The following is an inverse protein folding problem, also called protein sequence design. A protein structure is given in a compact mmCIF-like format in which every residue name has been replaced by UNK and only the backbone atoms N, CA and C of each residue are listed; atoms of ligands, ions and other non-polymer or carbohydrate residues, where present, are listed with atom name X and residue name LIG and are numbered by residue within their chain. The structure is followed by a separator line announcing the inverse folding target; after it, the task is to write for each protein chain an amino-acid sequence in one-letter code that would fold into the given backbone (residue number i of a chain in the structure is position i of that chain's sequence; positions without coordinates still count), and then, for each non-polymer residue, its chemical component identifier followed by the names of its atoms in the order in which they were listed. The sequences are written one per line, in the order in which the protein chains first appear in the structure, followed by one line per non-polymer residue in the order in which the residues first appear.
data_IF_269014114969
#
_entry.id   IF_269014114969
#
_cell.length_a   1.000
_cell.length_b   1.000
_cell.length_c   1.000
_cell.angle_alpha   90.00
_cell.angle_beta   90.00
_cell.angle_gamma   90.00
#
_symmetry.space_group_name_H-M   'P 1'
#
loop_
_entity.id
_entity.type
_entity.pdbx_description
1 polymer ?
#
# COMPACT_ATOMS: atom_id res chain seq x y z
N UNK A 1 -11.40 -1.24 -20.85
CA UNK A 1 -11.49 -1.51 -19.27
C UNK A 1 -9.84 -1.28 -19.07
N UNK A 2 -9.66 -0.39 -18.04
CA UNK A 2 -8.82 -0.21 -17.78
C UNK A 2 -8.12 -0.97 -16.29
N UNK A 3 -7.27 -1.76 -16.53
CA UNK A 3 -6.96 -2.78 -15.77
C UNK A 3 -5.96 -2.45 -14.26
N UNK A 4 -5.25 -1.13 -14.37
CA UNK A 4 -4.97 -0.80 -13.12
C UNK A 4 -5.55 0.76 -12.74
N UNK A 5 -5.35 0.65 -11.59
CA UNK A 5 -5.68 2.43 -10.78
C UNK A 5 -4.84 2.97 -10.30
N UNK A 6 -4.78 4.32 -10.58
CA UNK A 6 -3.41 4.99 -10.34
C UNK A 6 -1.68 4.48 -10.25
N UNK A 7 -1.10 4.79 -9.59
CA UNK A 7 0.35 3.82 -9.71
C UNK A 7 0.36 2.21 -9.77
N UNK A 8 -0.94 1.79 -9.72
CA UNK A 8 -0.83 0.22 -9.62
C UNK A 8 0.24 -0.76 -10.47
N UNK A 9 0.67 0.04 -11.83
CA UNK A 9 0.97 -0.77 -12.72
C UNK A 9 2.95 -1.33 -11.85
N UNK A 10 2.81 -0.06 -11.31
CA UNK A 10 4.50 -0.82 -10.27
C UNK A 10 4.50 -1.61 -9.62
N UNK A 11 3.40 -2.47 -9.50
CA UNK A 11 3.51 -4.12 -9.61
C UNK A 11 4.35 -4.94 -10.45
N UNK A 12 3.62 -4.44 -11.66
CA UNK A 12 4.32 -5.50 -13.03
C UNK A 12 5.54 -4.43 -13.37
N UNK A 13 5.68 -3.73 -13.28
CA UNK A 13 7.37 -2.81 -13.29
C UNK A 13 8.11 -3.30 -12.12
N UNK A 14 8.07 -3.59 -10.86
CA UNK A 14 9.09 -3.83 -9.81
C UNK A 14 9.23 -5.56 -10.40
N UNK A 15 8.53 -6.49 -10.15
CA UNK A 15 8.15 -8.21 -10.84
C UNK A 15 9.12 -8.52 -11.48
N UNK A 16 8.89 -7.77 -12.96
CA UNK A 16 8.96 -7.48 -14.05
C UNK A 16 10.72 -7.04 -14.56
N UNK A 17 10.98 -6.00 -13.76
CA UNK A 17 12.60 -5.89 -13.85
C UNK A 17 13.21 -6.50 -12.93
N UNK A 18 12.91 -7.29 -11.59
CA UNK A 18 13.44 -8.64 -11.03
C UNK A 18 13.99 -9.98 -11.48
N UNK A 19 12.50 -10.35 -12.43
CA UNK A 19 12.65 -11.01 -13.16
C UNK A 19 13.74 -11.19 -13.84
N UNK A 20 13.70 -9.95 -14.88
CA UNK A 20 14.53 -9.93 -16.17
C UNK A 20 15.88 -9.21 -16.16
N UNK A 21 16.45 -8.68 -14.63
CA UNK A 21 17.67 -8.52 -14.41
C UNK A 21 18.00 -9.59 -13.70
N UNK A 22 17.61 -10.74 -12.48
CA UNK A 22 17.86 -11.41 -12.04
C UNK A 22 17.93 -13.05 -12.67
N UNK A 23 17.17 -13.49 -13.20
CA UNK A 23 16.70 -14.39 -14.18
C UNK A 23 17.36 -14.53 -15.37
N UNK A 24 16.77 -13.02 -16.18
CA UNK A 24 16.92 -13.10 -17.37
C UNK A 24 19.00 -12.87 -17.86
N UNK A 25 19.11 -11.25 -17.27
CA UNK A 25 20.37 -11.08 -17.45
C UNK A 25 21.37 -11.41 -16.35
N UNK A 26 21.39 -11.99 -15.31
CA UNK A 26 22.09 -12.64 -14.94
C UNK A 26 22.28 -14.17 -14.53
N UNK A 27 20.88 -14.65 -14.47
CA UNK A 27 21.23 -15.86 -14.74
C UNK A 27 21.42 -16.61 -16.45
N UNK A 28 20.82 -15.76 -17.27
CA UNK A 28 21.77 -16.58 -18.51
C UNK A 28 22.51 -16.12 -19.52
N UNK A 29 22.83 -14.57 -19.02
CA UNK A 29 23.70 -13.82 -20.08
C UNK A 29 24.86 -13.68 -19.36
N UNK A 30 24.97 -13.67 -17.74
CA UNK A 30 26.43 -13.46 -17.03
C UNK A 30 26.53 -14.69 -16.70
N UNK A 31 26.36 -15.37 -16.18
CA UNK A 31 26.42 -16.60 -15.09
C UNK A 31 26.35 -17.66 -16.09
N UNK A 32 25.68 -18.02 -17.00
CA UNK A 32 25.34 -19.03 -18.29
C UNK A 32 24.91 -19.77 -17.45
N UNK A 33 24.43 -20.28 -16.27
CA UNK A 33 24.19 -21.29 -15.92
C UNK A 33 22.45 -21.45 -15.62
N UNK A 34 22.06 -22.91 -15.81
CA UNK A 34 21.17 -23.19 -15.77
C UNK A 34 20.62 -23.52 -14.31
N UNK A 35 21.65 -23.67 -13.35
CA UNK A 35 21.31 -23.56 -11.76
C UNK A 35 21.28 -22.59 -11.33
N UNK A 36 21.91 -21.52 -11.69
CA UNK A 36 22.25 -20.01 -11.34
C UNK A 36 20.57 -19.49 -11.82
N UNK A 37 20.32 -20.40 -12.91
CA UNK A 37 19.13 -19.37 -13.73
C UNK A 37 17.80 -19.82 -12.49
N UNK A 38 17.70 -20.98 -12.15
CA UNK A 38 17.07 -21.65 -11.32
C UNK A 38 16.29 -21.36 -9.77
N UNK A 39 17.62 -20.67 -9.70
CA UNK A 39 17.81 -20.20 -8.11
C UNK A 39 17.02 -18.45 -8.35
N UNK A 40 18.07 -17.69 -9.50
CA UNK A 40 17.93 -16.27 -10.04
C UNK A 40 16.35 -16.04 -10.20
N UNK A 41 15.66 -16.83 -11.00
CA UNK A 41 14.50 -16.40 -10.90
C UNK A 41 13.43 -16.15 -10.30
N UNK A 42 13.44 -17.15 -9.25
CA UNK A 42 12.39 -17.10 -7.89
C UNK A 42 13.36 -16.03 -6.89
N UNK A 43 14.28 -15.57 -6.86
CA UNK A 43 14.69 -14.52 -6.02
C UNK A 43 14.58 -13.24 -6.95
N UNK A 44 14.39 -13.14 -8.42
CA UNK A 44 13.64 -11.61 -8.54
C UNK A 44 12.52 -11.65 -8.18
N UNK A 45 11.63 -12.54 -8.14
CA UNK A 45 10.30 -12.91 -7.88
C UNK A 45 9.87 -12.41 -6.58
N UNK A 46 10.67 -12.58 -5.76
CA UNK A 46 10.53 -12.36 -4.22
C UNK A 46 10.85 -10.76 -3.82
N UNK A 47 12.42 -10.24 -4.73
CA UNK A 47 12.67 -9.00 -4.46
C UNK A 47 11.78 -8.45 -5.06
N UNK A 48 11.06 -8.33 -6.32
CA UNK A 48 10.16 -7.74 -6.89
C UNK A 48 8.99 -7.31 -6.19
N UNK A 49 8.46 -8.61 -5.68
CA UNK A 49 7.50 -8.86 -4.67
C UNK A 49 7.06 -8.10 -3.41
N UNK A 50 8.50 -7.79 -2.74
CA UNK A 50 8.92 -7.13 -1.30
C UNK A 50 9.05 -5.50 -1.93
N UNK A 51 9.62 -5.55 -3.45
CA UNK A 51 9.70 -3.76 -3.39
C UNK A 51 7.96 -3.35 -3.51
N UNK A 52 7.06 -4.16 -4.47
CA UNK A 52 5.62 -4.33 -4.56
C UNK A 52 4.94 -3.82 -3.30
N UNK A 53 5.31 -4.94 -2.40
CA UNK A 53 4.65 -4.97 -0.90
C UNK A 53 4.68 -3.86 0.12
N UNK A 54 6.24 -3.32 -0.15
CA UNK A 54 6.14 -2.13 0.68
C UNK A 54 5.86 -1.13 0.46
N UNK A 55 5.91 -0.55 -1.27
CA UNK A 55 5.98 0.48 -2.22
C UNK A 55 3.91 0.04 -2.07
N UNK A 56 3.27 -0.68 -2.21
CA UNK A 56 2.11 -0.81 -1.92
C UNK A 56 1.38 -0.36 -0.73
N UNK A 57 1.71 -1.08 0.17
CA UNK A 57 1.68 -0.59 1.70
C UNK A 57 2.18 0.99 2.07
N UNK A 58 2.82 1.17 1.44
CA UNK A 58 3.23 3.24 1.66
C UNK A 58 1.91 4.11 1.01
N UNK A 59 1.31 3.43 -0.14
CA UNK A 59 0.85 4.16 -1.09
C UNK A 59 -0.89 4.06 -0.61
N UNK A 60 -0.81 2.63 -0.49
CA UNK A 60 -2.36 2.52 0.19
C UNK A 60 -2.65 2.69 1.40
N UNK A 61 -2.19 2.38 2.23
CA UNK A 61 -2.36 2.79 3.36
C UNK A 61 -1.30 4.10 4.48
N UNK A 62 -0.12 3.97 4.29
CA UNK A 62 0.69 4.78 5.37
C UNK A 62 0.32 6.42 4.63
N UNK A 63 1.05 6.09 3.54
CA UNK A 63 0.31 8.15 2.67
C UNK A 63 -0.73 8.43 3.29
N UNK A 64 -2.35 7.44 2.80
CA UNK A 64 -3.45 7.83 3.42
C UNK A 64 -3.82 8.39 4.59
N UNK A 65 -2.84 7.64 5.59
CA UNK A 65 -3.33 7.90 7.32
C UNK A 65 -2.63 9.12 7.14
N UNK A 66 -1.23 9.47 6.79
CA UNK A 66 -0.69 10.74 7.42
C UNK A 66 -1.64 11.71 6.64
N UNK A 67 -1.97 11.57 5.17
CA UNK A 67 -2.64 12.63 4.96
C UNK A 67 -4.28 12.94 5.80
N UNK A 68 -5.17 12.01 6.28
CA UNK A 68 -5.78 12.01 7.29
C UNK A 68 -5.49 12.78 8.45
N UNK A 69 -4.23 12.63 9.14
CA UNK A 69 -4.11 12.87 10.45
C UNK A 69 -3.20 14.53 10.08
N UNK A 70 -2.95 14.93 9.30
CA UNK A 70 -2.48 16.12 8.69
C UNK A 70 -3.67 17.13 8.30
N UNK A 71 -4.51 16.51 8.13
CA UNK A 71 -6.10 17.26 7.65
C UNK A 71 -6.61 17.51 8.99
N UNK A 72 -6.73 16.18 9.65
CA UNK A 72 -7.55 16.33 11.22
C UNK A 72 -6.86 17.52 12.27
N UNK A 73 -5.16 17.91 12.32
CA UNK A 73 -4.32 18.64 12.66
C UNK A 73 -4.98 19.92 12.32
N UNK A 74 -5.27 20.23 11.09
CA UNK A 74 -5.21 21.12 10.40
C UNK A 74 -6.82 21.68 10.79
N UNK A 75 -8.18 21.19 10.61
CA UNK A 75 -9.34 21.05 10.79
C UNK A 75 -9.54 21.76 12.35
N UNK A 76 -9.00 20.69 12.97
CA UNK A 76 -9.29 21.03 14.92
C UNK A 76 -9.44 22.25 15.23
N UNK A 77 -8.34 23.34 14.80
CA UNK A 77 -8.63 24.91 15.17
C UNK A 77 -9.58 25.62 15.24
N UNK A 78 -10.01 25.47 13.61
CA UNK A 78 -11.03 25.86 12.68
C UNK A 78 -12.27 25.54 13.62
N UNK A 79 -12.90 24.61 14.16
CA UNK A 79 -13.88 23.52 14.83
C UNK A 79 -14.02 23.94 16.15
N UNK A 80 -12.58 24.18 16.75
CA UNK A 80 -12.52 24.67 18.05
C UNK A 80 -13.00 26.19 18.56
N UNK A 81 -12.61 26.77 17.12
CA UNK A 81 -12.88 28.13 17.09
C UNK A 81 -14.23 28.29 16.94
N UNK A 82 -15.30 27.43 15.55
CA UNK A 82 -16.28 27.30 16.05
C UNK A 82 -16.78 27.51 17.44
N UNK A 83 -16.65 26.13 17.88
CA UNK A 83 -17.24 25.71 19.27
C UNK A 83 -16.84 27.18 20.35
N UNK A 84 -16.21 27.72 20.24
CA UNK A 84 -15.75 28.80 21.71
C UNK A 84 -17.45 30.55 20.99
N UNK A 85 -17.34 29.94 19.97
CA UNK A 85 -17.76 31.17 19.38
C UNK A 85 -19.75 30.89 19.44
N UNK A 86 -20.24 29.54 19.68
CA UNK A 86 -21.29 29.24 19.93
C UNK A 86 -21.78 29.12 17.93
N UNK A 87 -20.42 29.00 17.16
CA UNK A 87 -21.12 28.27 16.24
C UNK A 87 -20.77 27.35 15.25
N UNK A 88 -20.47 26.47 16.31
CA UNK A 88 -20.23 24.81 15.75
C UNK A 88 -21.79 24.21 15.50
N UNK A 89 -21.66 23.76 14.32
CA UNK A 89 -23.11 22.86 14.28
C UNK A 89 -22.81 21.76 13.26
N UNK A 90 -23.08 20.59 13.95
CA UNK A 90 -22.81 19.11 13.62
C UNK A 90 -23.78 18.51 13.17
N UNK A 91 -24.43 17.83 12.02
CA UNK A 91 -25.64 17.37 11.53
C UNK A 91 -26.77 18.25 12.09
N UNK A 92 -26.68 19.48 11.92
CA UNK A 92 -27.93 19.88 12.64
C UNK A 92 -27.95 20.20 13.84
N UNK A 93 -27.33 20.21 14.74
CA UNK A 93 -27.12 20.12 16.01
C UNK A 93 -26.55 20.92 16.65
N UNK A 94 -26.47 22.17 18.03
CA UNK A 94 -25.51 22.97 18.10
C UNK A 94 -25.01 22.34 19.66
N UNK A 95 -24.18 21.94 20.12
CA UNK A 95 -23.53 21.76 21.35
C UNK A 95 -24.44 22.93 22.62
N UNK A 96 -25.07 21.78 23.52
CA UNK A 96 -25.37 22.48 24.67
C UNK A 96 -24.35 22.73 26.15
N UNK A 97 -23.17 22.37 26.02
CA UNK A 97 -22.17 22.03 26.23
C UNK A 97 -20.84 21.63 25.63
N UNK A 98 -20.13 22.38 26.86
CA UNK A 98 -18.25 22.26 26.05
C UNK A 98 -18.00 20.83 25.95
N UNK A 99 -18.35 20.05 27.06
CA UNK A 99 -18.01 18.32 26.93
C UNK A 99 -18.68 17.50 25.44
N UNK A 100 -19.81 18.30 25.26
CA UNK A 100 -20.23 18.18 23.98
C UNK A 100 -19.59 18.75 22.69
N UNK A 101 -19.51 19.87 23.17
CA UNK A 101 -18.95 20.17 21.78
C UNK A 101 -17.49 19.56 21.21
N UNK A 102 -16.79 18.71 22.70
CA UNK A 102 -15.49 18.15 22.10
C UNK A 102 -15.62 16.92 21.01
N UNK A 103 -16.90 16.19 22.11
CA UNK A 103 -17.36 14.94 20.94
C UNK A 103 -18.02 15.48 19.73
N UNK A 104 -18.51 16.38 19.49
CA UNK A 104 -18.77 16.48 18.05
C UNK A 104 -17.77 17.34 17.54
N UNK A 105 -16.94 17.57 17.84
CA UNK A 105 -15.35 17.78 17.06
C UNK A 105 -14.57 16.95 17.31
N UNK A 106 -14.69 15.95 17.65
CA UNK A 106 -14.12 14.42 17.28
C UNK A 106 -14.70 13.76 16.41
N UNK A 107 -15.93 13.30 16.13
CA UNK A 107 -16.73 12.66 15.70
C UNK A 107 -16.30 13.21 14.36
N UNK A 108 -16.34 14.74 13.58
CA UNK A 108 -16.54 15.22 12.53
C UNK A 108 -15.00 15.12 11.99
N UNK A 109 -13.65 15.27 12.88
CA UNK A 109 -12.61 14.83 12.51
C UNK A 109 -12.27 13.16 12.18
N UNK A 110 -13.20 12.36 13.32
CA UNK A 110 -12.78 11.00 12.90
C UNK A 110 -13.63 10.52 11.63
N UNK A 111 -14.91 11.21 11.44
CA UNK A 111 -15.23 11.24 9.80
C UNK A 111 -14.73 11.58 8.77
N UNK A 112 -14.03 12.50 9.10
CA UNK A 112 -13.06 12.98 7.61
C UNK A 112 -11.59 12.33 7.53
N UNK A 113 -11.50 12.00 8.75
CA UNK A 113 -10.36 10.96 8.73
C UNK A 113 -10.47 9.96 8.09
N UNK A 114 -11.24 9.16 7.91
CA UNK A 114 -12.27 8.12 7.44
C UNK A 114 -12.53 8.10 5.21
N UNK A 115 -12.76 9.18 5.55
CA UNK A 115 -13.36 9.95 4.41
C UNK A 115 -11.99 10.19 3.41
N UNK A 116 -10.63 10.33 3.53
CA UNK A 116 -9.77 10.35 3.74
C UNK A 116 -8.84 9.58 3.22
N UNK A 117 -9.23 8.25 4.04
CA UNK A 117 -8.23 6.69 4.05
C UNK A 117 -8.97 6.28 2.64
N UNK A 118 -9.94 5.83 2.79
CA UNK A 118 -10.73 5.11 1.73
C UNK A 118 -10.49 4.16 1.53
N UNK A 119 -10.93 3.44 0.36
CA UNK A 119 -10.44 2.33 -0.16
C UNK A 119 -8.80 2.52 -1.26
N UNK A 120 -8.39 1.01 -1.27
CA UNK A 120 -7.14 1.35 -2.01
C UNK A 120 -7.43 2.23 -3.00
N UNK A 121 -6.62 3.00 -3.47
CA UNK A 121 -6.11 4.00 -4.85
C UNK A 121 -4.95 3.12 -5.57
N UNK A 122 -4.29 2.03 -5.36
CA UNK A 122 -3.09 1.79 -6.51
C UNK A 122 -3.49 0.65 -6.01
N UNK A 123 -4.45 -0.36 -7.33
CA UNK A 123 -4.17 -1.29 -7.41
C UNK A 123 -4.18 -2.34 -8.76
N UNK A 124 -3.93 -3.05 -9.47
CA UNK A 124 -3.76 -3.80 -10.64
C UNK A 124 -5.01 -4.96 -10.65
N UNK A 125 -6.27 -4.97 -11.59
CA UNK A 125 -7.34 -6.37 -11.35
C UNK A 125 -7.88 -6.02 -10.30
N UNK A 126 -7.82 -5.04 -9.61
CA UNK A 126 -9.08 -4.69 -8.36
C UNK A 126 -7.76 -5.00 -7.10
N UNK A 127 -7.17 -6.13 -7.51
CA UNK A 127 -6.05 -6.11 -6.54
C UNK A 127 -5.06 -5.31 -5.55
N UNK A 128 -5.31 -4.53 -5.17
CA UNK A 128 -4.10 -3.66 -4.11
C UNK A 128 -2.97 -4.54 -4.30
N UNK A 129 -1.84 -3.73 -4.79
CA UNK A 129 -0.35 -3.43 -4.87
C UNK A 129 0.39 -4.68 -3.73
N UNK A 130 -0.11 -4.12 -2.75
CA UNK A 130 0.57 -4.75 -1.40
C UNK A 130 0.55 -6.49 -1.50
N UNK A 131 -1.19 -7.14 -1.84
CA UNK A 131 -1.28 -8.08 -2.11
C UNK A 131 -0.53 -9.03 -2.98
N UNK A 132 -0.63 -7.73 -4.06
CA UNK A 132 0.00 -8.59 -5.79
C UNK A 132 1.54 -8.58 -4.75
N UNK A 133 2.41 -8.02 -4.20
CA UNK A 133 4.16 -8.05 -4.15
C UNK A 133 4.01 -9.56 -3.16
N UNK A 134 2.53 -9.49 -1.72
CA UNK A 134 2.55 -10.77 -0.77
C UNK A 134 2.65 -12.09 -2.11
N UNK A 135 1.36 -12.07 -2.84
CA UNK A 135 1.20 -12.91 -3.51
C UNK A 135 2.57 -13.60 -4.48
N UNK A 136 3.50 -12.50 -4.82
CA UNK A 136 4.67 -12.75 -5.59
C UNK A 136 5.89 -13.42 -4.45
N UNK A 137 5.67 -13.06 -3.58
CA UNK A 137 7.02 -13.38 -2.50
C UNK A 137 6.62 -14.72 -2.08
N UNK A 138 4.72 -14.90 -1.88
CA UNK A 138 4.84 -16.58 -1.38
C UNK A 138 5.21 -17.48 -2.89
N UNK A 139 4.73 -17.04 -3.95
CA UNK A 139 4.85 -17.83 -5.12
C UNK A 139 6.79 -17.92 -5.34
N UNK A 140 7.39 -16.50 -4.82
CA UNK A 140 8.89 -17.10 -5.32
C UNK A 140 9.65 -17.98 -4.23
N UNK A 141 9.19 -17.63 -3.13
CA UNK A 141 9.73 -18.90 -2.18
C UNK A 141 9.06 -20.21 -2.19
N UNK A 142 8.12 -20.72 -3.37
CA UNK A 142 7.45 -22.30 -3.41
C UNK A 142 8.46 -22.09 -4.73
N UNK A 143 8.95 -21.31 -5.72
CA UNK A 143 10.08 -21.87 -6.89
C UNK A 143 11.41 -22.27 -6.15
N UNK A 144 11.62 -21.44 -5.10
CA UNK A 144 13.22 -21.39 -4.65
C UNK A 144 13.30 -22.49 -4.05
N UNK A 145 12.04 -22.93 -3.12
CA UNK A 145 12.14 -24.27 -2.41
C UNK A 145 11.75 -25.60 -3.94
N UNK A 146 11.54 -25.27 -4.40
CA UNK A 146 11.55 -26.77 -5.67
C UNK A 146 12.62 -26.72 -6.32
N UNK A 147 13.54 -25.59 -6.76
CA UNK A 147 14.74 -25.66 -7.57
C UNK A 147 15.44 -25.84 -6.53
N UNK A 148 15.29 -25.97 -4.86
CA UNK A 148 16.78 -26.45 -3.98
C UNK A 148 15.74 -27.98 -4.14
N UNK A 149 15.01 -28.64 -3.99
CA UNK A 149 14.68 -29.74 -3.78
C UNK A 149 15.79 -30.42 -5.06
N UNK A 150 15.26 -30.16 -6.62
CA UNK A 150 15.75 -30.87 -7.84
C UNK A 150 17.09 -30.32 -8.14
N UNK A 151 17.92 -29.84 -6.77
CA UNK A 151 19.56 -29.26 -6.94
C UNK A 151 19.97 -30.35 -5.91
N UNK A 152 18.93 -31.46 -5.50
CA UNK A 152 19.28 -32.44 -4.45
C UNK A 152 19.24 -33.90 -4.65
N UNK A 153 18.34 -33.78 -5.56
CA UNK A 153 18.19 -35.44 -6.65
C UNK A 153 19.00 -35.39 -7.87
#
# INVERSE_FOLDING_TARGET
MIIWKGWGILAVVYIGAMLALLGGVIGTAVLESATATSVLMPLGLLLGGVMTAAHGWYLNNTRPARRADAWAEAERPRLEQAAEQGTLVVDNVQPSSREEAQGMIESVLEQGRRSIKGGPKHSVFWIPMEIIGIIAMGAGLIFLVMSSVDLLV
#
